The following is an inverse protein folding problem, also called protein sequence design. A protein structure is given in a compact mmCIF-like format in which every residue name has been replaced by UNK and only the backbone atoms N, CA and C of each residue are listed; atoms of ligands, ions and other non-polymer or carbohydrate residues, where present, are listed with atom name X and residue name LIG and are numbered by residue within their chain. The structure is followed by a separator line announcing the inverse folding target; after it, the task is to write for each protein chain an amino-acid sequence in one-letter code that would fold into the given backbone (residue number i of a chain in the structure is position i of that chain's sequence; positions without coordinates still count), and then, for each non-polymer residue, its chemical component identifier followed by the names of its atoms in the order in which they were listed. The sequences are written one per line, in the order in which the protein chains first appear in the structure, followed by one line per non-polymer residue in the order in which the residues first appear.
data_IF_485703870988
#
_entry.id   IF_485703870988
#
_cell.length_a   1.000
_cell.length_b   1.000
_cell.length_c   1.000
_cell.angle_alpha   90.00
_cell.angle_beta   90.00
_cell.angle_gamma   90.00
#
_symmetry.space_group_name_H-M   'P 1'
#
loop_
_entity.id
_entity.type
_entity.pdbx_description
1 polymer ?
#
# COMPACT_ATOMS: atom_id res chain seq x y z
N UNK A 1 18.35 5.98 -18.46
CA UNK A 1 18.51 6.09 -20.45
C UNK A 1 17.07 6.19 -21.09
N UNK A 2 17.55 7.50 -22.19
CA UNK A 2 16.22 7.79 -22.59
C UNK A 2 15.85 6.42 -23.68
N UNK A 3 14.21 6.52 -23.18
CA UNK A 3 13.90 5.33 -24.60
C UNK A 3 13.06 6.09 -25.68
N UNK A 4 13.79 5.89 -26.39
CA UNK A 4 13.26 6.59 -27.72
C UNK A 4 12.31 5.51 -28.01
N UNK A 5 11.16 6.64 -28.58
CA UNK A 5 9.36 6.10 -28.81
C UNK A 5 9.62 5.66 -30.03
N UNK A 6 9.25 4.46 -30.27
CA UNK A 6 8.79 3.75 -31.28
C UNK A 6 7.64 3.84 -32.02
N UNK A 7 7.26 4.45 -33.25
CA UNK A 7 6.00 4.43 -33.60
C UNK A 7 5.23 3.23 -33.87
N UNK A 8 4.18 2.80 -33.61
CA UNK A 8 3.37 1.71 -33.90
C UNK A 8 3.74 1.62 -35.47
N UNK A 9 3.66 0.50 -35.69
CA UNK A 9 3.98 0.12 -37.22
C UNK A 9 2.36 0.55 -38.20
N UNK A 10 2.13 1.31 -38.93
CA UNK A 10 1.05 2.29 -39.49
C UNK A 10 1.20 1.84 -40.94
N UNK A 11 0.61 1.73 -41.38
CA UNK A 11 -0.13 1.59 -43.17
C UNK A 11 -0.06 2.90 -43.59
N UNK A 12 0.62 3.71 -44.10
CA UNK A 12 0.69 4.93 -43.93
C UNK A 12 0.44 5.25 -45.87
N UNK A 13 1.16 4.44 -46.33
CA UNK A 13 0.29 4.23 -47.89
C UNK A 13 -1.26 2.99 -48.59
N UNK A 14 -2.00 2.36 -47.13
CA UNK A 14 -2.91 1.83 -47.59
C UNK A 14 -4.08 2.07 -48.73
N UNK A 15 -4.28 3.88 -48.74
CA UNK A 15 -5.25 4.34 -49.54
C UNK A 15 -4.87 4.09 -50.74
N UNK A 16 -2.99 3.93 -50.78
CA UNK A 16 -2.57 3.97 -52.71
C UNK A 16 -2.19 2.44 -52.84
N UNK A 17 -2.11 1.57 -52.08
CA UNK A 17 -1.93 0.20 -51.84
C UNK A 17 -3.86 -0.12 -52.31
N UNK A 18 -4.47 0.82 -52.16
CA UNK A 18 -6.13 0.17 -52.35
C UNK A 18 -6.72 0.85 -54.02
N UNK A 19 -6.04 1.53 -54.26
CA UNK A 19 -6.68 1.87 -55.42
C UNK A 19 -5.95 0.87 -56.77
N UNK A 20 -6.75 0.74 -57.73
CA UNK A 20 -6.85 0.02 -58.55
C UNK A 20 -5.69 -0.01 -59.91
N UNK A 21 -4.71 -0.18 -60.60
CA UNK A 21 -3.41 0.47 -61.39
C UNK A 21 -3.97 0.28 -62.76
N UNK A 22 -4.02 1.27 -63.49
CA UNK A 22 -4.29 1.30 -64.77
C UNK A 22 -3.91 1.04 -65.82
N UNK A 23 -1.90 1.30 -65.02
CA UNK A 23 -0.49 1.09 -66.24
C UNK A 23 0.08 0.58 -65.45
N UNK A 24 1.04 -0.06 -66.50
CA UNK A 24 2.19 -1.41 -66.35
C UNK A 24 2.76 -0.77 -65.30
N UNK A 25 3.15 0.15 -65.34
CA UNK A 25 4.17 1.34 -64.63
C UNK A 25 3.48 1.63 -63.23
N UNK A 26 2.06 1.76 -62.70
CA UNK A 26 1.87 2.18 -61.67
C UNK A 26 1.45 0.81 -61.12
N UNK A 27 1.82 -0.74 -61.56
CA UNK A 27 1.74 -2.37 -60.75
C UNK A 27 2.93 -1.81 -60.13
N UNK A 28 3.89 -1.72 -60.87
CA UNK A 28 5.57 -1.65 -60.83
C UNK A 28 6.18 -0.66 -59.53
N UNK A 29 5.54 0.21 -59.56
CA UNK A 29 5.22 1.20 -58.54
C UNK A 29 5.08 0.77 -57.68
N UNK A 30 3.17 0.03 -57.49
CA UNK A 30 2.68 -0.38 -56.02
C UNK A 30 3.75 -1.36 -55.83
N UNK A 31 3.90 -2.24 -56.04
CA UNK A 31 5.24 -3.54 -55.99
C UNK A 31 6.57 -3.35 -55.36
N UNK A 32 7.30 -1.61 -56.09
CA UNK A 32 8.02 -1.53 -55.36
C UNK A 32 7.81 -0.63 -53.92
N UNK A 33 6.52 -0.42 -54.20
CA UNK A 33 6.14 0.42 -52.65
C UNK A 33 5.52 -0.59 -51.14
N UNK A 34 5.38 -1.98 -52.11
CA UNK A 34 4.64 -3.01 -51.19
C UNK A 34 6.08 -3.57 -50.51
N UNK A 35 7.42 -3.67 -51.23
CA UNK A 35 8.42 -4.06 -50.81
C UNK A 35 9.45 -3.73 -50.04
N UNK A 36 9.52 -1.90 -50.61
CA UNK A 36 9.74 -1.08 -49.45
C UNK A 36 8.97 -0.89 -47.90
N UNK A 37 7.54 -1.45 -47.64
CA UNK A 37 7.12 -0.84 -46.40
C UNK A 37 7.38 -1.94 -45.92
N UNK A 38 7.37 -3.30 -46.52
CA UNK A 38 7.86 -4.62 -45.97
C UNK A 38 8.98 -4.55 -45.19
N UNK A 39 9.84 -4.18 -45.91
CA UNK A 39 11.34 -4.08 -45.34
C UNK A 39 11.30 -3.02 -43.78
N UNK A 40 10.93 -1.96 -44.10
CA UNK A 40 10.57 -1.27 -43.03
C UNK A 40 9.77 -1.63 -41.96
N UNK A 41 8.74 -2.50 -42.06
CA UNK A 41 7.79 -2.90 -40.99
C UNK A 41 9.28 -4.35 -40.22
N UNK A 42 9.69 -5.05 -41.33
CA UNK A 42 10.49 -6.12 -40.67
C UNK A 42 11.80 -5.46 -39.52
N UNK A 43 12.10 -3.90 -40.13
CA UNK A 43 13.53 -3.39 -39.40
C UNK A 43 12.65 -2.95 -37.96
N UNK A 44 11.66 -2.25 -38.39
CA UNK A 44 10.53 -2.14 -37.06
C UNK A 44 10.37 -3.13 -35.78
N UNK A 45 9.73 -3.96 -36.33
CA UNK A 45 10.21 -5.17 -35.60
C UNK A 45 11.15 -5.78 -34.92
N UNK A 46 11.84 -5.51 -35.89
CA UNK A 46 12.95 -6.07 -35.29
C UNK A 46 13.64 -4.98 -33.79
N UNK A 47 13.64 -3.46 -34.21
CA UNK A 47 14.14 -2.47 -33.23
C UNK A 47 13.12 -2.40 -31.77
N UNK A 48 11.66 -2.99 -32.27
CA UNK A 48 10.94 -3.30 -30.96
C UNK A 48 11.10 -4.48 -30.24
N UNK A 49 11.34 -5.44 -31.20
CA UNK A 49 12.01 -6.59 -29.56
C UNK A 49 13.71 -6.59 -29.53
N UNK A 50 14.37 -5.82 -29.92
CA UNK A 50 15.50 -5.23 -29.13
C UNK A 50 15.28 -4.26 -28.07
N UNK A 51 14.62 -3.28 -28.59
CA UNK A 51 14.11 -2.42 -27.15
C UNK A 51 13.22 -2.78 -26.45
N UNK A 52 12.74 -4.43 -26.55
CA UNK A 52 11.98 -4.93 -25.64
C UNK A 52 13.08 -6.19 -24.70
N UNK A 53 13.75 -6.42 -25.10
CA UNK A 53 15.12 -7.21 -24.68
C UNK A 53 15.79 -5.96 -23.69
N UNK A 54 16.42 -5.21 -24.19
CA UNK A 54 17.21 -4.09 -23.51
C UNK A 54 16.05 -3.60 -21.79
N UNK A 55 15.03 -3.38 -22.02
CA UNK A 55 14.29 -3.16 -21.34
C UNK A 55 13.78 -4.18 -19.99
N UNK A 56 14.38 -5.88 -20.75
CA UNK A 56 13.93 -6.62 -19.76
C UNK A 56 15.72 -6.46 -18.76
N UNK A 57 16.57 -6.03 -19.75
CA UNK A 57 17.71 -6.58 -19.11
C UNK A 57 17.92 -5.63 -17.76
N UNK A 58 17.63 -4.18 -18.35
CA UNK A 58 17.35 -2.80 -17.53
C UNK A 58 16.78 -3.49 -15.90
N UNK A 59 15.90 -3.92 -16.28
CA UNK A 59 14.94 -4.13 -15.23
C UNK A 59 15.69 -5.04 -14.47
N UNK A 60 16.37 -6.90 -15.46
CA UNK A 60 17.07 -7.55 -14.19
C UNK A 60 18.31 -6.66 -13.42
N UNK A 61 19.38 -6.31 -14.64
CA UNK A 61 20.47 -5.37 -13.60
C UNK A 61 19.78 -4.43 -12.41
N UNK A 62 18.94 -3.75 -12.80
CA UNK A 62 18.64 -3.03 -11.53
C UNK A 62 18.00 -3.81 -10.14
N UNK A 63 17.18 -5.02 -10.45
CA UNK A 63 17.28 -5.92 -9.74
C UNK A 63 18.23 -6.79 -9.16
N UNK A 64 19.07 -7.70 -10.07
CA UNK A 64 20.50 -7.72 -9.30
C UNK A 64 20.80 -7.10 -8.46
N UNK A 65 21.61 -5.73 -8.67
CA UNK A 65 22.36 -4.51 -8.07
C UNK A 65 21.83 -4.38 -6.44
N UNK A 66 20.57 -4.28 -6.39
CA UNK A 66 19.36 -3.91 -5.37
C UNK A 66 20.07 -5.43 -4.36
N UNK A 67 20.11 -6.07 -4.75
CA UNK A 67 19.56 -7.48 -4.04
C UNK A 67 21.65 -7.70 -3.46
N UNK A 68 22.66 -7.09 -4.78
CA UNK A 68 24.03 -7.31 -3.82
C UNK A 68 24.14 -6.04 -2.72
N UNK A 69 23.29 -5.14 -3.19
CA UNK A 69 23.74 -3.93 -2.27
C UNK A 69 22.87 -4.50 -1.20
N UNK A 70 21.61 -5.37 -1.15
CA UNK A 70 21.24 -5.61 0.35
C UNK A 70 22.09 -6.35 1.24
N UNK A 71 22.76 -7.61 -0.11
CA UNK A 71 23.81 -8.55 0.72
C UNK A 71 25.17 -7.86 1.07
N UNK A 72 25.60 -6.86 0.49
CA UNK A 72 26.42 -5.90 1.18
C UNK A 72 26.24 -5.58 2.08
N UNK A 73 25.24 -4.45 2.28
CA UNK A 73 24.55 -3.82 3.56
C UNK A 73 24.70 -5.11 4.83
N UNK A 74 24.27 -6.09 4.37
CA UNK A 74 23.60 -7.05 5.70
C UNK A 74 25.17 -7.95 5.80
N UNK A 75 25.86 -8.24 5.32
CA UNK A 75 27.30 -8.30 5.88
C UNK A 75 28.36 -7.26 6.08
N UNK A 76 28.08 -6.15 5.40
CA UNK A 76 28.91 -4.90 6.40
C UNK A 76 28.05 -4.97 7.86
N UNK A 77 26.89 -4.46 8.26
CA UNK A 77 26.07 -4.84 9.22
C UNK A 77 26.39 -5.76 10.15
N UNK A 78 26.60 -7.30 9.42
CA UNK A 78 27.34 -7.94 10.06
C UNK A 78 29.07 -8.22 10.06
N UNK A 79 29.40 -7.22 10.12
CA UNK A 79 30.93 -6.69 10.88
C UNK A 79 30.87 -7.21 12.22
N UNK A 80 31.35 -8.58 12.46
CA UNK A 80 31.49 -9.20 13.50
C UNK A 80 31.98 -8.73 14.72
N UNK A 81 30.87 -8.44 15.28
CA UNK A 81 31.14 -7.74 16.53
C UNK A 81 31.74 -9.01 17.91
N UNK A 82 31.97 -10.14 16.95
CA UNK A 82 32.45 -11.95 17.50
C UNK A 82 33.86 -11.54 17.72
N UNK A 83 34.66 -11.49 18.77
CA UNK A 83 35.45 -10.64 19.34
C UNK A 83 36.83 -11.44 18.43
N UNK A 84 36.15 -12.69 17.65
CA UNK A 84 37.18 -13.81 17.19
C UNK A 84 36.56 -13.94 15.53
N UNK A 85 37.14 -13.42 14.76
CA UNK A 85 36.63 -13.07 13.57
C UNK A 85 38.22 -14.31 12.60
N UNK A 86 39.35 -14.15 13.23
CA UNK A 86 39.95 -14.63 12.22
C UNK A 86 40.70 -16.00 12.66
N UNK A 87 40.47 -16.49 13.97
CA UNK A 87 39.84 -18.08 14.30
C UNK A 87 41.99 -18.36 14.50
N UNK A 88 42.34 -17.40 14.81
CA UNK A 88 43.78 -17.19 15.57
C UNK A 88 43.34 -16.77 17.22
N UNK A 89 44.40 -17.35 17.82
CA UNK A 89 43.99 -17.59 19.63
C UNK A 89 44.78 -16.18 19.55
N UNK A 90 44.72 -14.68 19.91
CA UNK A 90 45.02 -13.37 20.52
C UNK A 90 45.09 -13.34 22.12
N UNK A 91 46.74 -12.90 22.10
CA UNK A 91 46.80 -12.72 23.44
C UNK A 91 45.96 -11.83 24.45
N UNK A 92 45.80 -12.62 24.95
CA UNK A 92 44.46 -12.07 26.11
C UNK A 92 44.98 -10.69 26.98
N UNK A 93 46.57 -10.43 27.09
CA UNK A 93 46.99 -9.30 27.85
C UNK A 93 47.14 -8.01 26.57
N UNK A 94 46.73 -7.83 25.51
CA UNK A 94 47.03 -6.69 24.22
C UNK A 94 45.91 -5.98 24.95
N UNK A 95 46.20 -4.47 25.91
CA UNK A 95 45.65 -3.67 25.62
C UNK A 95 44.07 -3.28 24.88
N UNK A 96 44.83 -3.12 23.40
CA UNK A 96 43.96 -3.64 22.59
C UNK A 96 42.26 -3.96 21.99
N UNK A 97 42.58 -5.72 22.63
CA UNK A 97 41.94 -6.57 22.67
C UNK A 97 40.73 -6.50 24.46
N UNK A 98 41.23 -5.63 25.48
CA UNK A 98 40.54 -5.40 26.59
C UNK A 98 39.45 -4.14 26.15
N UNK A 99 40.24 -3.08 25.76
CA UNK A 99 39.53 -2.04 25.34
C UNK A 99 38.36 -2.96 23.91
N UNK A 100 38.21 -3.42 23.13
CA UNK A 100 37.32 -4.22 22.16
C UNK A 100 36.19 -5.10 22.69
N UNK A 101 36.58 -5.49 24.53
CA UNK A 101 35.86 -6.15 25.06
C UNK A 101 34.88 -5.26 25.84
N UNK A 102 35.44 -4.28 26.20
CA UNK A 102 34.81 -3.27 27.02
C UNK A 102 33.39 -3.11 26.05
N UNK A 103 34.16 -1.86 24.82
CA UNK A 103 33.11 -1.53 23.88
C UNK A 103 32.17 -2.52 23.21
N UNK A 104 32.63 -3.69 23.16
CA UNK A 104 31.31 -4.99 22.78
C UNK A 104 30.48 -5.21 23.94
N UNK A 105 31.08 -5.31 25.10
CA UNK A 105 30.30 -5.15 26.31
C UNK A 105 28.96 -3.78 26.61
N UNK A 106 29.52 -3.22 25.73
CA UNK A 106 28.81 -1.56 25.99
C UNK A 106 27.97 -1.54 25.10
N UNK A 107 27.99 -2.15 24.06
CA UNK A 107 27.02 -1.88 22.89
C UNK A 107 26.11 -2.96 23.00
N UNK A 108 25.97 -4.16 23.83
CA UNK A 108 24.93 -5.14 23.98
C UNK A 108 24.13 -4.07 25.09
N UNK A 109 25.00 -3.76 26.57
CA UNK A 109 24.16 -3.05 27.56
C UNK A 109 23.31 -1.47 26.49
N UNK A 110 24.26 -0.97 25.67
CA UNK A 110 23.10 -0.42 24.79
C UNK A 110 22.11 -0.90 24.31
N UNK A 111 21.68 -1.78 23.64
CA UNK A 111 20.92 -2.26 22.76
C UNK A 111 19.84 -3.20 23.36
N UNK A 112 20.47 -3.80 24.49
CA UNK A 112 19.57 -3.98 25.20
C UNK A 112 18.75 -3.03 26.27
N UNK A 113 19.44 -2.19 26.93
CA UNK A 113 18.43 -0.53 27.17
C UNK A 113 17.28 -0.20 26.41
N UNK A 114 17.89 -0.07 25.16
CA UNK A 114 17.10 0.44 23.40
C UNK A 114 15.74 -0.41 23.41
N UNK A 115 15.90 -2.04 23.54
CA UNK A 115 15.15 -3.18 23.15
C UNK A 115 13.34 -3.07 24.42
N UNK A 116 14.74 -2.51 26.06
CA UNK A 116 14.12 -2.34 27.32
C UNK A 116 12.57 -1.51 26.84
N UNK A 117 13.82 0.07 26.61
CA UNK A 117 12.42 1.26 25.96
C UNK A 117 11.38 0.91 25.29
N UNK A 118 11.99 0.36 24.35
CA UNK A 118 11.25 -0.11 23.11
C UNK A 118 9.87 -1.29 23.91
N UNK A 119 10.01 -1.61 24.56
CA UNK A 119 9.07 -3.29 24.75
C UNK A 119 8.29 -2.40 26.14
N UNK A 120 9.23 -1.17 27.05
CA UNK A 120 7.75 -0.66 27.85
C UNK A 120 7.09 0.67 26.75
N UNK A 121 7.22 1.06 26.15
CA UNK A 121 7.11 2.13 25.27
C UNK A 121 5.45 1.21 24.35
N UNK A 122 5.57 -0.19 24.23
CA UNK A 122 4.58 -0.62 23.60
C UNK A 122 3.68 -1.00 24.33
N UNK A 123 4.01 -1.57 26.18
CA UNK A 123 3.16 -1.74 26.96
C UNK A 123 2.33 -0.67 27.33
N UNK A 124 2.59 0.52 27.59
CA UNK A 124 2.30 1.61 28.00
C UNK A 124 1.41 2.05 26.72
N UNK A 125 1.52 2.25 25.22
CA UNK A 125 0.59 2.46 24.25
C UNK A 125 -0.67 1.51 24.27
N UNK A 126 -0.18 0.38 24.45
CA UNK A 126 -1.24 -0.64 24.52
C UNK A 126 -2.33 -0.59 26.04
N UNK A 127 -1.91 -0.23 26.79
CA UNK A 127 -2.50 0.46 28.22
C UNK A 127 -3.50 1.56 27.57
N UNK A 128 -2.89 2.31 27.09
CA UNK A 128 -3.56 3.66 26.16
C UNK A 128 -4.90 3.11 25.97
N UNK A 129 -4.31 2.37 24.55
CA UNK A 129 -5.40 2.08 23.88
C UNK A 129 -6.65 1.29 24.44
N UNK A 130 -6.26 0.50 25.25
CA UNK A 130 -7.39 -0.59 25.86
C UNK A 130 -8.68 0.79 26.84
N UNK A 131 -7.54 1.28 27.43
CA UNK A 131 -8.42 2.91 28.11
C UNK A 131 -9.42 3.61 27.25
N UNK A 132 -8.78 3.42 25.81
CA UNK A 132 -9.48 4.54 24.38
C UNK A 132 -10.66 3.47 23.76
N UNK A 133 -10.60 2.39 24.09
CA UNK A 133 -11.57 1.43 23.22
C UNK A 133 -12.66 1.14 24.43
N UNK A 134 -12.71 1.51 25.54
CA UNK A 134 -13.37 1.46 26.29
C UNK A 134 -14.06 2.81 26.45
N UNK A 135 -13.76 3.48 26.31
CA UNK A 135 -14.49 5.41 26.36
C UNK A 135 -15.16 5.30 25.10
N UNK A 136 -14.45 4.65 23.70
CA UNK A 136 -15.28 4.54 22.47
C UNK A 136 -16.05 3.52 22.17
N UNK A 137 -16.20 2.53 23.00
CA UNK A 137 -17.37 1.83 23.32
C UNK A 137 -18.33 2.20 23.84
N UNK A 138 -18.50 2.62 24.82
CA UNK A 138 -19.32 3.31 26.09
C UNK A 138 -20.10 5.01 25.10
N UNK A 139 -19.33 5.38 24.13
CA UNK A 139 -19.30 6.92 23.24
C UNK A 139 -20.57 6.15 22.37
N UNK A 140 -20.14 4.89 21.61
CA UNK A 140 -20.79 4.40 20.42
C UNK A 140 -22.27 3.66 20.87
N UNK A 141 -22.20 3.09 22.08
CA UNK A 141 -23.55 2.55 23.01
C UNK A 141 -24.33 3.75 23.34
N UNK A 142 -23.79 4.96 23.53
CA UNK A 142 -24.61 6.20 23.73
C UNK A 142 -25.52 6.53 22.26
N UNK A 143 -24.51 6.65 21.42
CA UNK A 143 -25.06 7.16 20.34
C UNK A 143 -25.86 6.52 19.67
N UNK A 144 -25.83 4.87 19.82
CA UNK A 144 -26.91 3.94 19.57
C UNK A 144 -28.08 4.37 20.01
N UNK A 145 -28.08 4.36 21.54
CA UNK A 145 -29.03 4.27 21.99
C UNK A 145 -29.94 5.86 21.72
N UNK A 146 -29.09 7.01 21.17
CA UNK A 146 -29.90 8.24 21.29
C UNK A 146 -30.38 7.97 19.75
N UNK A 147 -30.18 7.26 18.74
CA UNK A 147 -30.37 7.27 17.26
C UNK A 147 -31.46 6.11 17.48
N UNK A 148 -31.41 4.88 17.77
CA UNK A 148 -32.95 3.76 18.48
C UNK A 148 -34.07 5.06 19.02
N UNK A 149 -33.86 6.13 19.93
CA UNK A 149 -34.47 6.60 20.14
C UNK A 149 -35.39 7.63 19.35
N UNK A 150 -34.40 8.20 18.44
CA UNK A 150 -34.83 8.58 17.49
C UNK A 150 -35.93 8.41 16.33
N UNK A 151 -35.24 7.16 15.91
CA UNK A 151 -35.89 6.25 14.92
C UNK A 151 -37.48 6.04 15.68
N UNK A 152 -37.60 5.31 16.92
CA UNK A 152 -38.73 5.11 17.80
C UNK A 152 -39.50 6.98 18.02
N UNK A 153 -39.38 7.62 17.84
CA UNK A 153 -40.04 9.08 17.34
C UNK A 153 -40.90 8.88 16.04
N UNK A 154 -39.95 9.01 15.31
CA UNK A 154 -40.34 8.87 13.78
C UNK A 154 -41.19 8.11 13.99
N UNK A 155 -41.56 6.53 14.10
CA UNK A 155 -42.32 5.03 14.24
C UNK A 155 -43.36 5.86 14.88
N UNK A 156 -43.76 6.37 15.65
CA UNK A 156 -44.55 6.93 16.19
C UNK A 156 -45.29 7.64 15.20
N UNK A 157 -44.43 9.10 15.10
CA UNK A 157 -44.91 9.99 14.24
C UNK A 157 -45.61 9.68 12.99
N UNK A 158 -45.15 8.70 12.40
CA UNK A 158 -45.25 7.62 11.15
C UNK A 158 -46.77 7.24 11.50
N UNK A 159 -46.96 6.45 12.72
CA UNK A 159 -48.05 6.07 13.14
C UNK A 159 -49.80 6.59 13.02
N UNK A 160 -49.04 7.56 14.16
CA UNK A 160 -50.06 9.15 14.23
C UNK A 160 -50.60 9.60 12.51
N UNK A 161 -49.77 9.68 11.79
CA UNK A 161 -49.91 10.39 10.25
C UNK A 161 -50.40 9.20 9.63
N UNK A 162 -50.33 8.15 9.45
CA UNK A 162 -51.16 6.98 8.97
C UNK A 162 -52.37 6.77 9.42
N UNK A 163 -52.76 6.87 11.12
CA UNK A 163 -53.85 6.70 11.58
C UNK A 163 -54.76 8.05 11.13
N UNK A 164 -54.57 9.08 11.18
CA UNK A 164 -55.07 10.53 10.28
C UNK A 164 -55.46 10.65 8.82
N UNK A 165 -54.53 9.72 8.44
CA UNK A 165 -54.71 9.56 6.94
C UNK A 165 -55.83 9.04 6.74
N UNK A 166 -55.60 7.71 7.33
CA UNK A 166 -57.16 6.47 7.38
C UNK A 166 -58.91 7.57 7.76
N UNK A 167 -58.74 8.40 8.85
CA UNK A 167 -59.62 8.90 9.19
C UNK A 167 -60.25 9.82 8.01
N UNK A 168 -58.97 10.92 7.49
CA UNK A 168 -59.60 11.62 6.43
C UNK A 168 -59.76 10.78 5.32
N UNK A 169 -59.57 9.82 4.99
CA UNK A 169 -60.25 9.00 4.10
C UNK A 169 -61.76 8.71 4.26
N UNK A 170 -62.05 8.11 5.47
CA UNK A 170 -63.70 8.27 6.16
C UNK A 170 -64.23 9.05 5.70
N UNK A 171 -63.47 10.27 6.43
CA UNK A 171 -64.65 11.66 6.67
C UNK A 171 -64.21 12.32 5.00
N UNK A 172 -63.92 11.66 4.05
CA UNK A 172 -63.51 12.42 2.90
C UNK A 172 -62.81 13.95 2.59
N UNK A 173 -62.15 14.04 3.55
CA UNK A 173 -61.37 15.14 3.47
C UNK A 173 -60.28 15.45 2.62
N UNK A 174 -59.91 16.44 2.30
CA UNK A 174 -58.57 16.37 1.66
C UNK A 174 -57.14 16.30 2.25
N UNK A 175 -56.27 15.15 2.79
CA UNK A 175 -55.14 15.49 3.41
C UNK A 175 -54.29 16.65 3.09
N UNK A 176 -53.87 17.51 3.76
CA UNK A 176 -53.27 18.48 4.01
C UNK A 176 -51.50 18.57 4.54
N UNK A 177 -51.29 16.98 5.22
CA UNK A 177 -50.35 16.54 6.62
C UNK A 177 -49.38 15.86 5.75
N UNK A 178 -48.15 16.40 5.35
CA UNK A 178 -46.85 15.87 5.01
C UNK A 178 -46.23 14.51 6.19
N UNK A 179 -46.28 13.63 4.94
CA UNK A 179 -45.48 12.50 5.81
C UNK A 179 -43.97 12.53 6.56
N UNK A 180 -44.24 12.31 7.45
CA UNK A 180 -42.84 12.69 8.80
C UNK A 180 -41.31 12.18 7.79
N UNK A 181 -40.91 12.50 7.93
CA UNK A 181 -39.39 12.37 6.92
C UNK A 181 -38.63 11.46 7.79
N UNK A 182 -37.84 10.57 7.52
CA UNK A 182 -36.87 9.57 7.78
C UNK A 182 -35.71 10.11 8.50
N UNK A 183 -35.48 9.89 9.69
CA UNK A 183 -34.10 10.73 10.22
C UNK A 183 -33.08 10.11 9.36
N UNK A 184 -31.74 10.47 9.28
CA UNK A 184 -30.95 9.59 8.44
C UNK A 184 -29.36 10.32 8.47
N UNK A 185 -28.48 10.44 7.77
CA UNK A 185 -26.91 10.67 8.57
C UNK A 185 -26.89 11.97 8.12
N UNK A 186 -27.52 11.88 6.87
CA UNK A 186 -27.04 13.12 6.17
C UNK A 186 -28.22 14.53 5.99
N UNK A 187 -28.87 14.10 7.14
CA UNK A 187 -30.54 14.86 7.75
C UNK A 187 -29.62 15.98 8.72
N UNK A 188 -28.57 14.80 9.41
CA UNK A 188 -28.12 15.40 10.41
C UNK A 188 -28.69 15.31 12.06
N UNK A 189 -29.99 13.95 11.79
CA UNK A 189 -30.84 14.14 12.70
C UNK A 189 -30.23 12.57 13.75
N UNK A 190 -29.63 11.85 13.19
CA UNK A 190 -29.03 10.64 13.17
C UNK A 190 -27.35 10.69 13.15
N UNK A 191 -26.47 10.71 14.64
CA UNK A 191 -25.29 11.12 14.69
C UNK A 191 -24.54 9.90 14.50
N UNK A 192 -23.20 9.68 13.59
CA UNK A 192 -22.59 8.88 13.04
C UNK A 192 -21.59 8.78 14.88
N UNK A 193 -21.13 7.35 15.14
CA UNK A 193 -20.41 7.30 15.22
C UNK A 193 -18.70 7.75 15.18
N UNK A 194 -18.04 7.68 16.81
CA UNK A 194 -16.59 8.18 16.43
C UNK A 194 -15.94 7.36 16.02
N UNK A 195 -15.07 7.82 15.06
CA UNK A 195 -13.78 6.65 14.51
C UNK A 195 -12.92 5.88 15.63
N UNK A 196 -12.94 4.98 15.01
CA UNK A 196 -12.61 3.29 16.43
C UNK A 196 -11.05 3.76 16.59
N UNK A 197 -10.59 3.91 17.73
CA UNK A 197 -9.14 4.30 18.35
C UNK A 197 -8.34 3.40 17.81
N UNK A 198 -6.73 3.39 17.31
CA UNK A 198 -5.84 2.40 16.79
C UNK A 198 -4.36 2.42 17.46
N UNK A 199 -4.02 1.69 17.42
CA UNK A 199 -2.56 1.24 18.23
C UNK A 199 -1.51 2.23 18.02
N UNK A 200 -1.31 2.75 16.49
CA UNK A 200 -0.50 3.82 15.85
C UNK A 200 -0.75 5.10 16.48
N UNK A 201 -2.22 5.57 17.12
CA UNK A 201 -2.53 6.89 17.52
C UNK A 201 -1.76 6.72 18.90
N UNK A 202 -0.78 6.01 19.58
CA UNK A 202 -0.50 5.87 20.74
C UNK A 202 0.76 5.73 20.10
N UNK A 203 1.37 5.23 19.89
CA UNK A 203 3.23 4.66 19.60
C UNK A 203 3.81 5.79 18.87
N UNK A 204 3.06 6.80 18.14
CA UNK A 204 3.55 7.49 17.23
C UNK A 204 3.26 9.12 18.16
N UNK A 205 4.44 9.59 18.33
CA UNK A 205 4.61 11.08 18.85
C UNK A 205 5.24 11.65 17.60
N UNK A 206 6.01 11.48 16.47
CA UNK A 206 7.21 11.26 15.53
C UNK A 206 6.39 11.23 13.73
N UNK A 207 4.99 10.52 13.83
CA UNK A 207 4.87 11.38 12.19
C UNK A 207 4.11 11.78 12.02
N UNK A 208 3.09 12.78 13.15
CA UNK A 208 1.69 13.53 12.95
C UNK A 208 2.92 15.42 13.22
N UNK A 209 4.14 15.41 13.26
CA UNK A 209 4.48 16.49 13.36
C UNK A 209 5.10 17.30 12.06
N UNK A 210 5.55 15.64 10.93
CA UNK A 210 5.88 15.84 9.64
C UNK A 210 4.94 15.93 8.63
N UNK A 211 3.63 15.31 9.03
CA UNK A 211 2.58 15.84 8.30
C UNK A 211 2.01 17.04 8.35
N UNK A 212 1.96 17.83 9.66
CA UNK A 212 1.67 19.13 9.72
C UNK A 212 2.50 20.35 9.01
N UNK A 213 4.00 20.20 9.42
CA UNK A 213 5.14 20.64 8.38
C UNK A 213 5.10 20.95 7.14
N UNK A 214 4.77 19.94 6.63
CA UNK A 214 4.67 19.86 4.88
C UNK A 214 3.59 20.19 4.26
N UNK A 215 2.07 20.22 4.78
CA UNK A 215 0.79 20.55 4.63
C UNK A 215 1.06 22.27 4.43
N UNK A 216 2.10 23.16 5.23
CA UNK A 216 1.85 23.92 5.16
C UNK A 216 3.04 24.28 4.06
N UNK A 217 3.88 23.67 3.30
CA UNK A 217 4.61 24.58 2.36
C UNK A 217 4.68 23.83 0.92
N UNK A 218 3.72 22.33 0.72
CA UNK A 218 3.87 22.17 -0.68
C UNK A 218 2.25 22.32 -0.98
N UNK A 219 1.63 23.23 -1.60
CA UNK A 219 0.57 23.15 -2.60
C UNK A 219 1.00 22.16 -3.17
N UNK A 220 0.18 21.18 -3.41
CA UNK A 220 -0.55 19.97 -4.58
C UNK A 220 0.76 19.32 -5.17
N UNK A 221 0.89 18.48 -4.74
CA UNK A 221 1.07 17.33 -5.70
C UNK A 221 0.88 15.74 -5.23
N UNK A 222 -0.46 14.82 -5.51
CA UNK A 222 -0.51 13.37 -4.92
C UNK A 222 0.77 12.41 -5.68
N UNK A 223 0.93 12.05 -4.79
CA UNK A 223 1.70 10.43 -5.27
C UNK A 223 1.23 9.45 -3.92
N UNK A 224 0.69 8.67 -4.43
CA UNK A 224 -0.07 7.45 -3.62
C UNK A 224 1.39 6.47 -3.09
N UNK A 225 0.57 6.13 -1.94
CA UNK A 225 1.61 5.09 -1.36
C UNK A 225 1.40 3.85 -2.04
N UNK A 226 2.37 2.84 -2.28
CA UNK A 226 2.40 1.66 -2.80
C UNK A 226 2.99 1.06 -1.12
N UNK A 227 1.90 0.55 -0.98
CA UNK A 227 1.64 -0.85 0.18
C UNK A 227 3.10 -1.92 -0.84
N UNK A 228 3.76 -2.26 0.19
CA UNK A 228 5.32 -2.89 0.22
C UNK A 228 4.62 -3.63 1.41
N UNK A 229 4.18 -4.62 2.10
CA UNK A 229 4.54 -5.41 3.25
C UNK A 229 4.19 -6.58 3.26
N UNK A 230 4.28 -7.77 2.84
CA UNK A 230 4.62 -9.41 3.37
C UNK A 230 5.95 -10.43 3.18
N UNK A 231 6.30 -10.19 4.33
CA UNK A 231 7.38 -10.82 4.54
C UNK A 231 6.84 -12.06 5.60
N UNK A 232 6.11 -13.25 4.93
CA UNK A 232 6.31 -14.45 6.00
C UNK A 232 7.36 -15.36 6.06
N UNK A 233 8.36 -15.16 7.14
CA UNK A 233 8.62 -15.86 7.36
C UNK A 233 8.26 -17.66 8.15
N UNK A 234 8.22 -18.54 7.56
CA UNK A 234 7.67 -19.78 8.01
C UNK A 234 8.38 -20.37 7.96
N UNK A 235 9.65 -20.58 9.23
CA UNK A 235 10.39 -21.65 9.51
C UNK A 235 10.00 -23.21 10.10
N UNK A 236 9.46 -23.85 9.51
CA UNK A 236 9.30 -24.95 9.79
C UNK A 236 10.21 -26.59 9.51
N UNK A 237 10.71 -26.50 10.78
CA UNK A 237 11.26 -27.76 11.20
C UNK A 237 10.66 -29.15 11.22
N UNK A 238 11.51 -29.64 10.00
CA UNK A 238 10.81 -30.95 9.82
C UNK A 238 11.47 -31.58 10.59
N UNK A 239 11.63 -32.57 11.71
CA UNK A 239 12.01 -33.43 12.24
C UNK A 239 11.74 -34.98 12.37
N UNK A 240 12.59 -35.48 10.69
CA UNK A 240 12.55 -36.43 10.45
C UNK A 240 13.14 -37.55 11.61
N UNK A 241 11.74 -38.11 11.80
CA UNK A 241 12.10 -39.24 12.75
C UNK A 241 12.28 -40.58 12.28
N UNK A 242 13.36 -41.30 12.84
CA UNK A 242 13.66 -42.43 11.79
C UNK A 242 12.56 -44.24 12.52
N UNK A 243 12.38 -44.49 11.54
CA UNK A 243 11.67 -46.20 11.58
C UNK A 243 12.47 -46.95 10.85
N UNK A 244 13.59 -47.52 12.01
CA UNK A 244 13.92 -49.07 12.22
C UNK A 244 13.52 -49.77 10.88
N UNK A 245 14.58 -50.58 10.14
CA UNK A 245 13.94 -51.70 9.82
C UNK A 245 14.23 -52.95 10.82
N UNK A 246 13.26 -53.96 10.34
CA UNK A 246 13.43 -55.63 10.58
C UNK A 246 12.79 -56.17 9.22
#
# INVERSE_FOLDING_TARGET
MATTFISPIKERDARLLSHQPRTEYEVELQQALRRSNGLINQQKEWLMAMQAQNILQDMYTRRLRTQLEYQEEKAAGKKSTRLHVDGHPRLLTNAAFIELVEQSRQKKEEEEAKAARKKDAKTHAQKQLTSALLKWEAECQKIEEDNTKEMEKWETSVEVWKKEQELARTERRKPHWTKPVKPTYTSGVLVKPPTKPKLGDFVSSRRTALTRKRQRANGNEAIEPKEDDSDEDSDEDDEGDGLSGD
#
